data_IF_122757464473
#
_entry.id   IF_122757464473
#
_cell.length_a   1.000
_cell.length_b   1.000
_cell.length_c   1.000
_cell.angle_alpha   90.00
_cell.angle_beta   90.00
_cell.angle_gamma   90.00
#
_symmetry.space_group_name_H-M   'P 1'
#
loop_
_entity.id
_entity.type
_entity.pdbx_description
1 polymer ?
#
# COMPACT_ATOMS: atom_id res chain seq x y z
N UNK A 1 -0.13 13.18 4.85
CA UNK A 1 -0.20 11.80 4.83
C UNK A 1 -0.37 11.25 6.47
N UNK A 2 0.34 11.17 7.29
CA UNK A 2 0.82 11.05 8.27
C UNK A 2 -0.79 11.57 9.84
N UNK A 3 -1.05 12.52 9.31
CA UNK A 3 -2.83 12.80 10.16
C UNK A 3 -3.68 12.41 9.98
N UNK A 4 -3.95 11.12 8.74
CA UNK A 4 -5.26 10.53 8.91
C UNK A 4 -4.83 9.15 9.04
N UNK A 5 -3.64 8.88 9.10
CA UNK A 5 -3.21 7.43 9.83
C UNK A 5 -2.95 7.64 10.85
N UNK A 6 -2.27 8.49 11.64
CA UNK A 6 -2.47 8.91 13.09
C UNK A 6 -3.75 8.67 14.00
N UNK A 7 -4.93 9.14 13.33
CA UNK A 7 -5.95 9.49 13.46
C UNK A 7 -6.61 8.40 13.86
N UNK A 8 -6.43 7.00 12.50
CA UNK A 8 -6.45 5.49 12.77
C UNK A 8 -5.79 4.64 14.06
N UNK A 9 -4.87 4.86 14.13
CA UNK A 9 -3.75 4.58 14.84
C UNK A 9 -4.55 5.14 16.42
N UNK A 10 -4.34 6.03 16.60
CA UNK A 10 -5.09 7.12 17.85
C UNK A 10 -6.38 6.21 18.42
N UNK A 11 -7.26 6.02 17.29
CA UNK A 11 -8.77 5.23 17.27
C UNK A 11 -8.25 3.73 17.77
N UNK A 12 -6.96 2.77 17.87
CA UNK A 12 -6.98 1.83 17.99
C UNK A 12 -6.62 0.96 17.22
N UNK A 13 -7.09 1.03 15.44
CA UNK A 13 -7.21 0.37 14.63
C UNK A 13 -5.58 0.06 14.36
N UNK A 14 -6.01 -1.54 14.07
CA UNK A 14 -4.26 -2.52 14.16
C UNK A 14 -4.17 -2.48 12.37
N UNK A 15 -3.37 -0.80 11.44
CA UNK A 15 -3.56 -0.81 10.45
C UNK A 15 -2.16 -1.84 9.83
N UNK A 16 -2.10 -2.48 9.29
CA UNK A 16 -0.75 -3.01 8.19
C UNK A 16 -0.20 -2.14 7.64
N UNK A 17 1.22 -1.59 7.45
CA UNK A 17 1.81 -1.02 6.75
C UNK A 17 2.77 -2.05 6.01
N UNK A 18 3.35 -1.60 4.79
CA UNK A 18 4.53 -2.05 4.10
C UNK A 18 5.57 -0.88 4.49
N UNK A 19 6.84 -1.63 4.96
CA UNK A 19 8.19 -0.64 5.36
C UNK A 19 8.77 -0.26 4.06
N UNK A 20 8.89 0.99 3.84
CA UNK A 20 9.89 1.38 3.54
C UNK A 20 8.72 2.35 2.27
N UNK A 21 7.78 2.17 1.97
CA UNK A 21 6.54 2.13 1.59
C UNK A 21 5.83 3.87 1.56
N UNK A 22 5.45 3.86 2.78
CA UNK A 22 5.17 5.35 3.55
C UNK A 22 4.64 6.26 2.65
N UNK A 23 5.35 7.13 1.58
CA UNK A 23 5.39 7.67 0.42
C UNK A 23 4.04 7.89 -0.41
N UNK A 24 4.08 5.83 -0.71
CA UNK A 24 3.39 6.06 -1.69
C UNK A 24 2.16 5.39 -1.11
N UNK A 25 1.74 5.55 0.12
CA UNK A 25 0.27 5.53 0.62
C UNK A 25 -0.93 6.27 -0.05
N UNK A 26 -1.85 5.68 -0.77
CA UNK A 26 -2.99 6.70 -1.03
C UNK A 26 -3.77 7.18 -0.14
N UNK A 27 -4.25 6.51 1.10
CA UNK A 27 -5.31 6.71 1.77
C UNK A 27 -5.66 5.38 2.81
N UNK A 28 -6.66 5.07 3.33
CA UNK A 28 -7.17 4.30 4.14
C UNK A 28 -8.50 4.15 3.41
N UNK A 29 -9.10 2.50 3.04
CA UNK A 29 -10.21 2.65 2.39
C UNK A 29 -11.17 1.56 3.68
N UNK A 30 -12.16 1.98 3.59
CA UNK A 30 -13.31 1.57 4.78
C UNK A 30 -13.85 0.48 3.61
N UNK A 31 -14.59 -0.36 4.46
CA UNK A 31 -15.52 -0.97 3.43
C UNK A 31 -17.04 -1.70 4.54
N UNK A 32 -17.62 -1.71 4.29
CA UNK A 32 -18.99 -2.54 4.61
C UNK A 32 -18.69 -3.91 5.38
N UNK A 33 -18.71 -3.66 7.21
CA UNK A 33 -18.43 -4.99 7.70
C UNK A 33 -17.10 -5.78 7.61
N UNK A 34 -16.15 -4.49 7.63
CA UNK A 34 -14.50 -4.72 7.35
C UNK A 34 -13.73 -4.02 7.92
N UNK A 35 -12.83 -4.11 8.76
CA UNK A 35 -11.76 -3.26 8.97
C UNK A 35 -11.56 -2.55 8.17
N UNK A 36 -11.11 -1.18 8.80
CA UNK A 36 -10.37 -0.44 7.33
C UNK A 36 -8.88 -0.71 6.93
N UNK A 37 -8.07 -0.56 6.04
CA UNK A 37 -7.05 -0.87 5.64
C UNK A 37 -6.14 -0.15 4.70
N UNK A 38 -4.96 0.31 4.84
CA UNK A 38 -4.11 0.81 4.01
C UNK A 38 -4.28 0.24 2.48
N UNK A 39 -4.69 1.85 1.48
CA UNK A 39 -4.66 1.63 0.34
C UNK A 39 -3.25 2.46 -0.51
N UNK A 40 -2.59 1.39 -1.02
CA UNK A 40 -1.02 2.07 -1.87
C UNK A 40 -1.15 2.44 -3.43
N UNK A 41 -0.67 3.62 -3.25
CA UNK A 41 -0.80 3.77 -5.17
C UNK A 41 0.33 2.79 -5.46
N UNK A 42 -0.61 2.16 -6.50
CA UNK A 42 0.75 1.22 -7.73
C UNK A 42 1.55 1.77 -8.12
N UNK A 43 1.37 2.69 -8.84
CA UNK A 43 2.20 3.51 -10.06
C UNK A 43 3.62 3.97 -8.74
N UNK A 44 3.27 4.61 -7.37
CA UNK A 44 4.14 4.98 -7.09
C UNK A 44 5.02 4.13 -6.12
N UNK A 45 4.21 3.07 -5.65
CA UNK A 45 5.31 1.76 -5.54
C UNK A 45 6.39 1.09 -6.69
N UNK A 46 5.73 1.31 -8.07
CA UNK A 46 6.29 0.93 -8.66
C UNK A 46 7.78 1.79 -8.89
N UNK A 47 7.60 2.76 -8.75
CA UNK A 47 8.47 4.24 -9.05
C UNK A 47 9.35 4.29 -8.05
N UNK A 48 8.71 4.07 -6.40
CA UNK A 48 9.83 4.18 -5.88
C UNK A 48 11.20 3.05 -6.32
N UNK A 49 10.58 1.44 -6.67
CA UNK A 49 11.46 0.28 -6.68
C UNK A 49 12.63 0.64 -8.07
N UNK A 50 12.19 1.44 -8.84
CA UNK A 50 12.75 1.52 -10.19
C UNK A 50 13.83 2.80 -9.61
N UNK A 51 13.48 3.57 -8.81
CA UNK A 51 14.50 4.45 -8.08
C UNK A 51 15.22 3.98 -7.10
N UNK A 52 15.35 2.62 -6.39
CA UNK A 52 15.89 1.82 -5.55
C UNK A 52 16.88 1.06 -6.73
N UNK A 53 16.85 1.26 -7.80
CA UNK A 53 18.16 0.00 -8.96
C UNK A 53 17.22 -0.64 -9.46
N UNK A 54 15.65 -0.93 -9.58
CA UNK A 54 15.19 -2.12 -10.51
C UNK A 54 15.36 -1.01 -11.56
N UNK A 55 14.98 -2.30 -12.88
CA UNK A 55 14.50 -1.61 -14.27
C UNK A 55 12.82 -1.60 -14.00
N UNK A 56 12.52 -1.16 -15.50
CA UNK A 56 10.69 -1.12 -15.48
C UNK A 56 10.29 -2.42 -15.13
N UNK A 57 10.99 -3.22 -16.10
CA UNK A 57 9.96 -4.56 -16.13
C UNK A 57 10.68 -5.55 -14.84
N UNK A 58 11.61 -5.13 -13.95
CA UNK A 58 11.82 -5.86 -12.92
C UNK A 58 10.72 -5.50 -11.86
N UNK A 59 10.76 -3.97 -12.04
CA UNK A 59 10.07 -3.40 -10.87
C UNK A 59 8.68 -4.01 -10.80
N UNK A 60 8.13 -3.92 -11.61
CA UNK A 60 6.13 -4.69 -12.16
C UNK A 60 6.50 -6.19 -11.56
N UNK A 61 7.31 -6.53 -12.08
CA UNK A 61 7.27 -8.10 -12.00
C UNK A 61 7.39 -8.78 -10.44
N UNK A 62 8.49 -8.04 -10.07
CA UNK A 62 8.51 -7.69 -8.31
C UNK A 62 7.23 -7.30 -8.30
N UNK A 63 6.77 -6.55 -8.57
CA UNK A 63 5.16 -6.17 -7.74
C UNK A 63 4.10 -7.16 -7.63
N UNK A 64 4.25 -7.67 -9.01
CA UNK A 64 2.87 -8.89 -9.17
C UNK A 64 3.45 -10.08 -8.16
N UNK A 65 4.51 -10.40 -8.07
CA UNK A 65 5.06 -11.57 -7.41
C UNK A 65 5.08 -11.57 -5.62
N UNK A 66 5.07 -10.66 -5.18
CA UNK A 66 6.08 -9.80 -4.03
C UNK A 66 4.64 -9.01 -3.37
N UNK A 67 3.39 -7.92 -3.64
CA UNK A 67 3.03 -7.42 -3.02
C UNK A 67 1.92 -7.95 -3.51
N UNK A 68 1.38 -7.69 -4.79
CA UNK A 68 -0.03 -8.05 -4.75
C UNK A 68 -0.44 -9.73 -4.44
N UNK A 69 0.62 -10.54 -4.41
CA UNK A 69 0.33 -11.63 -3.82
C UNK A 69 0.82 -12.31 -2.51
N UNK A 70 0.43 -11.26 -1.69
CA UNK A 70 1.08 -11.35 -0.22
C UNK A 70 0.09 -10.86 0.72
N UNK A 71 -0.68 -12.13 0.47
CA UNK A 71 -2.27 -11.96 1.79
C UNK A 71 -1.78 -12.50 2.84
N UNK A 72 -1.98 -11.65 4.05
CA UNK A 72 -1.71 -11.66 5.59
C UNK A 72 -2.87 -11.29 5.97
N UNK A 73 -4.39 -11.45 6.05
CA UNK A 73 -5.21 -11.58 6.90
C UNK A 73 -6.13 -10.48 6.05
N UNK A 74 -7.54 -10.17 6.24
CA UNK A 74 -7.84 -9.26 6.02
C UNK A 74 -7.88 -8.06 6.21
N UNK A 75 -6.89 -7.19 6.71
CA UNK A 75 -5.81 -6.51 6.97
C UNK A 75 -4.97 -6.09 6.20
N UNK A 76 -4.80 -6.86 5.29
CA UNK A 76 -3.54 -6.99 3.80
C UNK A 76 -4.01 -5.47 3.22
N UNK A 77 -3.08 -4.66 2.95
CA UNK A 77 -3.12 -3.35 2.40
C UNK A 77 -3.74 -3.49 0.65
N UNK A 78 -4.54 -2.67 0.00
CA UNK A 78 -4.55 -2.71 -1.32
C UNK A 78 -3.74 -2.01 -2.01
N UNK A 79 -4.06 -2.19 -3.35
CA UNK A 79 -3.29 -0.69 -4.05
C UNK A 79 -4.23 -0.65 -5.18
N UNK A 80 -4.33 0.97 -5.46
CA UNK A 80 -4.94 1.69 -6.38
C UNK A 80 -4.31 1.64 -7.83
N UNK A 81 -4.81 1.15 -8.53
CA UNK A 81 -4.40 1.32 -9.81
C UNK A 81 -5.37 2.80 -10.44
N UNK A 82 -4.87 3.50 -10.61
CA UNK A 82 -5.46 5.06 -11.06
C UNK A 82 -4.95 5.02 -12.67
N UNK A 83 -5.48 6.30 -13.54
CA UNK A 83 -5.32 6.44 -14.78
C UNK A 83 -4.43 7.67 -14.94
N UNK A 84 -3.68 7.86 -15.33
CA UNK A 84 -2.89 9.44 -15.73
C UNK A 84 -4.04 10.14 -16.29
#
# INVERSE_FOLDING_TARGET
>A
MNELLQGYIDAGEPLLKMDGFDDCIAGVVERIGQDPIICYDKAKVIDQMIADGMDQDEAVEYFEYNQIGAWVGDRTPCFLISQP
#
